data_IF_205502629186
#
_entry.id   IF_205502629186
#
_cell.length_a   1.000
_cell.length_b   1.000
_cell.length_c   1.000
_cell.angle_alpha   90.00
_cell.angle_beta   90.00
_cell.angle_gamma   90.00
#
_symmetry.space_group_name_H-M   'P 1'
#
loop_
_entity.id
_entity.type
_entity.pdbx_description
1 polymer ?
#
# COMPACT_ATOMS: atom_id res chain seq x y z
N UNK A 1 -18.93 -5.20 55.49
CA UNK A 1 -18.56 -5.25 53.74
C UNK A 1 -19.10 -4.06 53.32
N UNK A 2 -17.90 -3.50 52.54
CA UNK A 2 -17.83 -2.36 51.61
C UNK A 2 -16.58 -2.85 50.38
N UNK A 3 -16.97 -3.36 49.12
CA UNK A 3 -16.77 -3.83 48.26
C UNK A 3 -16.70 -2.89 47.27
N UNK A 4 -15.44 -2.64 46.56
CA UNK A 4 -14.55 -1.94 45.76
C UNK A 4 -15.25 -1.83 44.48
N UNK A 5 -15.66 -0.63 43.67
CA UNK A 5 -15.84 -0.57 42.44
C UNK A 5 -14.45 0.08 41.67
N UNK A 6 -13.31 -1.02 41.32
CA UNK A 6 -12.47 -0.56 40.74
C UNK A 6 -12.95 -0.49 39.14
N UNK A 7 -12.72 0.78 38.19
CA UNK A 7 -13.01 0.22 36.65
C UNK A 7 -11.54 0.30 36.41
N UNK A 8 -11.37 -0.52 35.04
CA UNK A 8 -10.57 -0.69 34.82
C UNK A 8 -10.63 0.84 33.38
N UNK A 9 -9.54 1.43 33.45
CA UNK A 9 -9.53 2.14 32.36
C UNK A 9 -9.05 1.62 31.24
N UNK A 10 -9.36 0.98 30.32
CA UNK A 10 -8.82 0.42 28.78
C UNK A 10 -8.07 2.18 28.54
N UNK A 11 -6.41 2.34 28.68
CA UNK A 11 -5.96 3.07 27.60
C UNK A 11 -5.63 2.50 26.40
N UNK A 12 -6.46 2.79 25.78
CA UNK A 12 -6.14 2.07 24.07
C UNK A 12 -4.77 3.06 23.73
N UNK A 13 -3.55 2.51 24.02
CA UNK A 13 -2.67 3.00 23.67
C UNK A 13 -2.82 3.25 21.74
N UNK A 14 -2.80 3.46 21.04
CA UNK A 14 -3.02 4.10 19.32
C UNK A 14 -1.48 2.70 19.00
N UNK A 15 -1.81 1.74 18.26
CA UNK A 15 -0.74 1.14 18.05
C UNK A 15 0.21 2.36 16.96
N UNK A 16 1.55 2.37 16.64
CA UNK A 16 2.34 3.38 16.25
C UNK A 16 2.25 3.15 14.97
N UNK A 17 2.37 3.89 13.65
CA UNK A 17 2.09 3.41 12.21
C UNK A 17 3.35 2.20 12.24
N UNK A 18 3.02 1.66 11.66
CA UNK A 18 3.67 0.91 11.10
C UNK A 18 5.26 1.24 10.39
N UNK A 19 6.59 0.63 10.65
CA UNK A 19 7.75 1.23 10.49
C UNK A 19 7.77 0.82 8.80
N UNK A 20 8.32 0.97 7.96
CA UNK A 20 8.36 0.79 6.80
C UNK A 20 9.16 -0.94 6.20
N UNK A 21 9.80 -0.92 7.21
CA UNK A 21 10.63 -2.15 7.39
C UNK A 21 9.17 -3.34 7.74
N UNK A 22 8.23 -2.96 8.22
CA UNK A 22 7.42 -4.08 9.19
C UNK A 22 6.58 -4.02 7.98
N UNK A 23 5.91 -3.00 6.98
CA UNK A 23 4.97 -3.68 5.88
C UNK A 23 5.84 -4.43 4.29
N UNK A 24 7.14 -4.41 4.76
CA UNK A 24 8.00 -4.82 3.57
C UNK A 24 7.89 -5.92 4.19
N UNK A 25 8.05 -6.71 5.19
CA UNK A 25 8.04 -7.88 5.69
C UNK A 25 6.32 -8.40 5.36
N UNK A 26 5.70 -7.84 5.44
CA UNK A 26 3.99 -8.00 5.63
C UNK A 26 4.14 -8.47 4.30
N UNK A 27 4.55 -7.84 3.22
CA UNK A 27 3.78 -7.99 1.89
C UNK A 27 4.57 -9.09 1.15
N UNK A 28 6.04 -9.30 1.30
CA UNK A 28 6.69 -10.54 1.52
C UNK A 28 6.02 -11.93 2.30
N UNK A 29 5.67 -11.57 3.09
CA UNK A 29 5.38 -12.92 3.63
C UNK A 29 3.55 -12.96 2.83
N UNK A 30 2.72 -12.26 2.25
CA UNK A 30 1.81 -11.97 2.03
C UNK A 30 1.78 -12.64 0.67
N UNK A 31 2.63 -12.64 -0.15
CA UNK A 31 2.99 -13.40 -1.37
C UNK A 31 3.78 -14.72 -1.03
N UNK A 32 4.00 -14.85 -0.18
CA UNK A 32 4.95 -16.16 0.13
C UNK A 32 3.11 -17.33 0.36
N UNK A 33 2.65 -17.13 1.34
CA UNK A 33 1.50 -17.42 1.47
C UNK A 33 0.21 -17.26 0.22
N UNK A 34 0.06 -16.41 -0.56
CA UNK A 34 -0.34 -17.03 -1.93
C UNK A 34 0.08 -17.91 -2.81
N UNK A 35 1.88 -17.80 -2.75
CA UNK A 35 2.34 -19.12 -3.15
C UNK A 35 1.71 -20.47 -2.90
N UNK A 36 1.66 -20.90 -1.43
CA UNK A 36 1.70 -22.06 -1.03
C UNK A 36 0.45 -22.16 -1.06
N UNK A 37 -1.03 -21.25 -1.15
CA UNK A 37 -2.18 -21.64 -1.73
C UNK A 37 -2.22 -22.02 -2.94
N UNK A 38 -1.96 -21.34 -3.59
CA UNK A 38 -1.63 -21.43 -5.32
C UNK A 38 -1.34 -23.18 -5.02
N UNK A 39 -0.14 -23.26 -4.39
CA UNK A 39 0.29 -24.84 -4.30
C UNK A 39 -0.92 -25.89 -3.61
N UNK A 40 -1.32 -25.69 -2.73
CA UNK A 40 -2.52 -26.40 -2.43
C UNK A 40 -3.57 -26.76 -3.29
N UNK A 41 -4.02 -25.56 -3.69
CA UNK A 41 -4.94 -25.70 -4.85
C UNK A 41 -4.84 -26.18 -5.79
N UNK A 42 -3.49 -26.55 -6.65
CA UNK A 42 -2.93 -27.38 -7.88
C UNK A 42 -2.86 -28.98 -6.98
N UNK A 43 -2.80 -29.54 -5.74
CA UNK A 43 -2.17 -30.52 -5.57
C UNK A 43 -3.54 -31.05 -4.58
N UNK A 44 -5.01 -30.02 -4.14
CA UNK A 44 -6.26 -30.76 -4.13
C UNK A 44 -6.62 -30.70 -5.78
N UNK A 45 -6.42 -30.05 -6.87
CA UNK A 45 -7.01 -30.63 -8.06
C UNK A 45 -6.72 -31.69 -8.18
N UNK A 46 -5.28 -32.18 -8.13
CA UNK A 46 -4.82 -33.53 -8.78
C UNK A 46 -5.38 -34.64 -7.90
N UNK A 47 -5.62 -34.87 -6.41
CA UNK A 47 -6.88 -35.62 -5.82
C UNK A 47 -7.86 -35.65 -6.57
N UNK A 48 -8.17 -34.70 -6.93
CA UNK A 48 -10.05 -34.70 -7.13
C UNK A 48 -9.90 -35.23 -8.59
N UNK A 49 -8.82 -35.54 -9.48
CA UNK A 49 -8.92 -36.29 -10.71
C UNK A 49 -8.89 -37.78 -10.33
N UNK A 50 -8.27 -38.27 -9.35
CA UNK A 50 -8.21 -39.55 -8.68
C UNK A 50 -9.39 -40.00 -8.03
N UNK A 51 -9.93 -39.14 -7.49
CA UNK A 51 -11.18 -39.53 -6.41
C UNK A 51 -12.76 -38.76 -6.45
N UNK A 52 -12.59 -38.68 -8.23
CA UNK A 52 -13.77 -37.53 -8.59
C UNK A 52 -14.96 -37.92 -8.05
N UNK A 53 -15.40 -39.50 -7.98
CA UNK A 53 -16.96 -39.80 -7.86
C UNK A 53 -17.10 -39.37 -6.36
N UNK A 54 -16.03 -39.92 -5.63
CA UNK A 54 -16.22 -39.65 -4.29
C UNK A 54 -16.54 -38.19 -3.42
N UNK A 55 -15.43 -37.38 -4.22
CA UNK A 55 -15.21 -35.95 -3.86
C UNK A 55 -16.51 -34.61 -4.68
N UNK A 56 -16.84 -35.57 -5.39
CA UNK A 56 -18.37 -34.70 -6.03
C UNK A 56 -19.70 -34.72 -5.06
N UNK A 57 -20.14 -36.03 -4.53
CA UNK A 57 -21.09 -35.69 -3.23
C UNK A 57 -20.52 -35.32 -2.14
N UNK A 58 -19.76 -34.62 -1.85
CA UNK A 58 -19.26 -33.33 -0.67
C UNK A 58 -18.72 -32.47 -1.07
N UNK A 59 -19.57 -31.88 -2.39
CA UNK A 59 -19.02 -30.32 -2.61
C UNK A 59 -17.80 -29.72 -2.70
N UNK A 60 -16.54 -30.75 -2.95
CA UNK A 60 -15.17 -30.20 -2.18
C UNK A 60 -14.86 -29.40 -4.02
N UNK A 61 -15.57 -29.76 -4.95
CA UNK A 61 -15.24 -28.98 -6.00
C UNK A 61 -15.49 -27.62 -6.06
N UNK A 62 -16.37 -27.45 -5.39
CA UNK A 62 -16.69 -25.98 -5.69
C UNK A 62 -16.36 -25.12 -4.43
N UNK A 63 -15.57 -25.99 -3.14
CA UNK A 63 -14.54 -24.85 -2.40
C UNK A 63 -13.81 -24.94 -3.06
N UNK A 64 -12.71 -25.74 -4.02
CA UNK A 64 -11.49 -25.28 -4.28
C UNK A 64 -11.76 -24.16 -5.89
N UNK A 65 -13.12 -24.50 -6.44
CA UNK A 65 -13.02 -23.28 -7.43
C UNK A 65 -13.32 -22.21 -6.48
N UNK A 66 -13.56 -21.58 -5.23
CA UNK A 66 -13.69 -20.99 -4.65
C UNK A 66 -12.54 -20.32 -4.19
N UNK A 67 -11.44 -21.24 -3.75
CA UNK A 67 -10.53 -21.20 -3.28
C UNK A 67 -9.52 -20.36 -4.16
N UNK A 68 -9.56 -20.96 -5.82
CA UNK A 68 -8.71 -20.43 -6.80
C UNK A 68 -9.54 -18.66 -7.45
N UNK A 69 -10.12 -18.57 -7.21
CA UNK A 69 -10.97 -17.61 -7.50
C UNK A 69 -10.68 -16.19 -6.56
N UNK A 70 -10.17 -16.68 -5.29
CA UNK A 70 -9.88 -15.42 -4.37
C UNK A 70 -8.42 -15.99 -4.35
N UNK A 71 -7.48 -16.95 -4.85
CA UNK A 71 -5.89 -16.79 -5.02
C UNK A 71 -5.92 -15.52 -6.22
N UNK A 72 -6.34 -15.60 -7.54
CA UNK A 72 -6.49 -15.34 -8.30
C UNK A 72 -6.91 -13.42 -8.59
N UNK A 73 -7.96 -13.13 -7.14
CA UNK A 73 -8.45 -12.16 -6.99
C UNK A 73 -7.37 -11.34 -5.87
N UNK A 74 -6.75 -11.91 -5.46
CA UNK A 74 -5.74 -11.34 -4.59
C UNK A 74 -4.24 -11.17 -4.90
N UNK A 75 -4.10 -11.63 -6.22
CA UNK A 75 -2.74 -12.13 -6.94
C UNK A 75 -3.08 -10.49 -7.75
N UNK A 76 -4.00 -10.32 -8.11
CA UNK A 76 -4.32 -9.15 -9.25
C UNK A 76 -4.30 -7.78 -7.98
N UNK A 77 -5.15 -8.05 -6.95
CA UNK A 77 -5.00 -6.97 -6.22
C UNK A 77 -3.33 -6.79 -5.82
N UNK A 78 -2.61 -7.45 -5.82
CA UNK A 78 -1.43 -7.02 -5.33
C UNK A 78 -0.30 -6.70 -6.18
N UNK A 79 -0.87 -6.82 -7.92
CA UNK A 79 0.17 -6.61 -9.22
C UNK A 79 -0.69 -5.25 -9.08
N UNK A 80 -1.75 -4.83 -8.72
CA UNK A 80 -2.39 -3.67 -8.95
C UNK A 80 -1.72 -2.70 -7.67
N UNK A 81 -1.72 -2.95 -6.86
CA UNK A 81 -1.04 -2.11 -5.54
C UNK A 81 0.35 -2.53 -6.09
N UNK A 82 0.84 -3.17 -6.89
CA UNK A 82 2.74 -2.74 -6.74
C UNK A 82 2.93 -1.73 -8.01
N UNK A 83 1.73 -1.86 -9.18
CA UNK A 83 1.94 -0.99 -10.01
C UNK A 83 1.65 0.41 -9.65
N UNK A 84 0.84 0.71 -8.22
CA UNK A 84 0.45 1.82 -7.58
C UNK A 84 1.52 2.65 -6.86
N UNK A 85 2.25 1.79 -6.61
CA UNK A 85 3.47 2.25 -5.62
C UNK A 85 4.63 2.65 -6.07
N UNK A 86 4.36 1.94 -7.88
CA UNK A 86 6.14 2.54 -8.53
C UNK A 86 5.64 3.81 -9.27
N UNK A 87 4.22 4.47 -9.67
CA UNK A 87 4.07 5.32 -10.42
C UNK A 87 2.89 6.62 -9.54
N UNK A 88 2.75 6.13 -8.66
CA UNK A 88 1.99 7.58 -7.93
C UNK A 88 2.79 8.23 -7.24
N UNK A 89 4.26 8.21 -6.85
CA UNK A 89 4.85 8.76 -6.11
C UNK A 89 5.09 9.70 -7.20
N UNK A 90 5.53 9.45 -8.22
CA UNK A 90 6.29 10.49 -9.62
C UNK A 90 4.70 11.05 -9.65
N UNK A 91 4.06 10.46 -9.82
CA UNK A 91 2.26 11.72 -10.73
C UNK A 91 2.04 12.51 -9.65
N UNK A 92 2.00 11.71 -8.35
CA UNK A 92 2.03 12.89 -7.42
C UNK A 92 2.76 13.57 -6.63
N UNK A 93 3.78 13.80 -7.03
CA UNK A 93 4.93 15.01 -7.26
C UNK A 93 4.94 15.82 -8.22
N UNK A 94 4.64 15.53 -9.55
CA UNK A 94 4.20 16.12 -10.75
C UNK A 94 3.01 17.25 -10.74
N UNK A 95 1.93 16.82 -9.68
CA UNK A 95 0.49 17.02 -9.43
C UNK A 95 0.87 18.34 -8.29
N UNK A 96 1.51 18.18 -7.41
CA UNK A 96 1.63 18.74 -6.70
C UNK A 96 3.14 20.18 -7.28
N UNK A 97 3.79 19.78 -8.24
CA UNK A 97 4.03 20.51 -9.10
C UNK A 97 3.29 21.91 -9.94
N UNK A 98 2.06 21.22 -10.69
CA UNK A 98 1.55 21.59 -11.07
C UNK A 98 0.45 22.88 -10.42
N UNK A 99 0.37 22.32 -9.10
CA UNK A 99 -0.51 23.00 -7.96
C UNK A 99 -0.17 24.31 -7.82
N UNK A 100 1.26 24.21 -7.53
CA UNK A 100 2.21 24.73 -7.10
C UNK A 100 2.39 26.38 -8.61
N UNK A 101 2.96 25.83 -9.39
CA UNK A 101 2.65 27.16 -10.69
C UNK A 101 1.35 27.46 -10.75
N UNK A 102 0.23 26.79 -10.56
CA UNK A 102 -1.19 27.40 -10.31
C UNK A 102 -1.45 28.59 -9.53
N UNK A 103 -0.62 28.37 -8.26
CA UNK A 103 -0.94 28.92 -7.16
C UNK A 103 -0.18 30.07 -7.11
N UNK A 104 1.09 30.12 -7.86
CA UNK A 104 2.26 31.02 -8.44
C UNK A 104 1.43 31.99 -9.15
N UNK A 105 0.56 31.50 -10.00
CA UNK A 105 0.11 32.49 -11.05
C UNK A 105 -0.67 33.19 -10.61
N UNK A 106 -1.68 32.66 -9.80
CA UNK A 106 -3.16 33.31 -9.09
C UNK A 106 -2.25 34.44 -8.62
N UNK A 107 -1.17 34.40 -7.62
CA UNK A 107 -0.55 35.35 -7.03
C UNK A 107 0.07 36.25 -7.86
N UNK A 108 0.79 36.08 -9.26
CA UNK A 108 1.37 36.76 -9.99
C UNK A 108 0.02 38.31 -10.18
N UNK A 109 -1.07 37.43 -10.33
CA UNK A 109 -2.37 37.98 -11.04
C UNK A 109 -2.38 38.80 -10.77
N UNK A 110 -2.73 38.76 -9.24
CA UNK A 110 -3.02 39.71 -7.62
C UNK A 110 -2.09 40.65 -8.14
N UNK A 111 -1.12 40.46 -7.92
CA UNK A 111 0.25 41.58 -7.68
C UNK A 111 0.17 42.29 -8.80
N UNK A 112 -0.03 42.01 -10.09
CA UNK A 112 -0.07 43.18 -11.95
C UNK A 112 -1.67 43.56 -11.63
N UNK A 113 -2.83 43.41 -10.50
CA UNK A 113 -4.06 43.75 -10.84
C UNK A 113 -4.13 44.86 -10.18
N UNK A 114 -3.40 45.46 -9.06
CA UNK A 114 -3.37 46.34 -7.98
C UNK A 114 -4.21 46.21 -7.12
N UNK A 115 -5.38 45.09 -7.14
CA UNK A 115 -6.73 45.08 -6.45
C UNK A 115 -6.03 44.04 -4.96
N UNK A 116 -7.08 44.39 -4.04
CA UNK A 116 -7.22 43.27 -3.20
C UNK A 116 -7.72 41.85 -3.55
N UNK A 117 -6.82 40.52 -3.26
CA UNK A 117 -7.76 39.02 -3.57
C UNK A 117 -9.19 39.71 -3.41
N UNK A 118 -9.78 39.06 -4.21
CA UNK A 118 -11.60 38.90 -3.95
C UNK A 118 -11.47 37.40 -2.94
N UNK A 119 -12.68 37.50 -2.80
CA UNK A 119 -13.07 35.84 -2.02
C UNK A 119 -13.35 34.54 -2.75
N UNK A 120 -13.19 34.70 -3.91
CA UNK A 120 -12.90 34.10 -4.87
C UNK A 120 -11.61 33.13 -5.35
N UNK A 121 -11.01 34.04 -4.98
CA UNK A 121 -9.56 33.54 -5.18
C UNK A 121 -9.00 33.06 -4.18
N UNK A 122 -8.90 34.20 -2.84
CA UNK A 122 -8.72 33.42 -1.75
C UNK A 122 -9.27 32.49 -1.65
N UNK A 123 -10.46 31.54 -1.62
CA UNK A 123 -10.99 30.10 -1.99
C UNK A 123 -10.23 29.00 -2.51
N UNK A 124 -9.84 29.66 -3.84
CA UNK A 124 -9.52 28.80 -4.50
C UNK A 124 -7.66 28.69 -4.33
N UNK A 125 -6.93 29.85 -3.77
CA UNK A 125 -5.61 29.37 -3.20
C UNK A 125 -5.79 28.64 -1.79
N UNK A 126 -6.50 28.35 -0.63
CA UNK A 126 -6.93 27.79 0.12
C UNK A 126 -7.09 26.29 -0.38
N UNK A 127 -7.88 25.94 -1.29
CA UNK A 127 -8.36 25.15 -2.01
C UNK A 127 -7.05 23.99 -2.81
N UNK A 128 -5.73 25.03 -3.35
CA UNK A 128 -4.91 24.45 -3.64
C UNK A 128 -3.79 24.15 -2.39
N UNK A 129 -3.74 24.72 -1.42
CA UNK A 129 -2.69 24.47 -0.56
C UNK A 129 -3.21 23.61 0.22
N UNK A 130 -4.55 23.01 0.33
CA UNK A 130 -5.18 21.84 0.79
C UNK A 130 -4.72 20.67 0.33
N UNK A 131 -4.63 20.81 -1.37
CA UNK A 131 -4.59 19.79 -1.57
C UNK A 131 -2.93 19.62 -1.81
N UNK A 132 -2.28 20.36 -2.04
CA UNK A 132 -0.66 19.95 -1.54
C UNK A 132 -0.21 19.58 -0.41
N UNK A 133 -1.00 19.80 0.68
CA UNK A 133 -1.03 19.62 1.76
C UNK A 133 -1.62 17.64 2.43
N UNK A 134 -2.48 17.69 1.00
CA UNK A 134 -3.01 16.33 1.50
C UNK A 134 -1.88 15.40 0.52
N UNK A 135 -1.31 16.05 -0.92
CA UNK A 135 -0.22 14.86 -1.61
C UNK A 135 0.90 14.61 -1.00
N UNK A 136 1.22 15.72 -0.04
CA UNK A 136 2.40 15.65 0.71
C UNK A 136 2.32 14.26 2.23
N UNK A 137 1.07 14.41 2.62
CA UNK A 137 0.46 13.19 3.62
C UNK A 137 0.52 11.60 2.85
N UNK A 138 -0.40 11.73 1.38
CA UNK A 138 -0.18 10.54 0.70
C UNK A 138 0.99 10.05 -0.01
N UNK A 139 1.77 11.05 -0.31
CA UNK A 139 3.25 10.49 -1.48
C UNK A 139 4.72 9.45 0.40
N UNK A 140 4.29 9.52 1.21
CA UNK A 140 5.48 8.56 2.23
C UNK A 140 4.09 7.73 2.44
N UNK A 141 3.38 7.81 2.60
CA UNK A 141 2.35 6.80 2.83
C UNK A 141 2.13 5.77 1.66
N UNK A 142 2.42 6.33 0.10
CA UNK A 142 2.37 5.06 -1.00
C UNK A 142 4.04 4.34 -1.10
N UNK A 143 5.00 5.22 -0.26
CA UNK A 143 6.60 4.52 -0.72
C UNK A 143 6.75 3.76 0.10
N UNK A 144 5.81 3.60 1.09
CA UNK A 144 6.26 2.01 2.66
C UNK A 144 5.25 1.69 2.33
N UNK A 145 4.31 0.99 1.10
CA UNK A 145 3.36 0.21 0.76
C UNK A 145 4.41 -0.55 0.04
N UNK A 146 5.17 -0.64 -0.91
CA UNK A 146 6.32 -1.45 -1.52
C UNK A 146 7.43 -0.99 -1.09
N UNK A 147 8.17 -1.03 0.03
CA UNK A 147 9.98 -0.58 0.14
C UNK A 147 10.40 -1.05 -1.05
N UNK A 148 11.65 -0.17 -1.57
CA UNK A 148 12.37 -1.05 -2.61
C UNK A 148 12.86 -1.59 -1.58
N UNK A 149 13.52 -2.47 -3.00
CA UNK A 149 13.97 -3.49 -2.35
C UNK A 149 15.44 -3.49 -2.20
N UNK A 150 16.19 -3.23 -0.79
CA UNK A 150 17.73 -2.87 -0.87
C UNK A 150 18.22 -3.08 -1.87
N UNK A 151 19.15 -2.22 -2.70
CA UNK A 151 19.99 -2.67 -3.65
C UNK A 151 21.17 -2.44 -3.31
N UNK A 152 21.59 -4.28 -3.04
CA UNK A 152 22.39 -4.96 -3.32
C UNK A 152 23.34 -4.29 -2.30
N UNK A 153 24.14 -5.41 -1.69
CA UNK A 153 25.56 -5.21 -0.62
C UNK A 153 26.51 -5.71 -1.61
N UNK A 154 27.27 -4.27 -2.13
CA UNK A 154 28.40 -4.57 -2.68
C UNK A 154 28.91 -5.67 -2.03
N UNK A 155 29.25 -6.88 -2.17
CA UNK A 155 30.12 -7.66 -1.29
C UNK A 155 32.01 -7.47 -2.60
N UNK A 156 32.82 -6.66 -2.01
CA UNK A 156 33.95 -6.79 -2.17
C UNK A 156 34.75 -7.84 -1.77
N UNK A 157 34.27 -8.80 -2.17
CA UNK A 157 35.41 -10.24 -2.28
C UNK A 157 36.81 -9.96 -2.12
N UNK A 158 37.92 -9.19 -1.59
CA UNK A 158 39.54 -9.39 -1.90
C UNK A 158 39.51 -10.43 -2.23
N UNK A 159 40.53 -10.75 -3.67
CA UNK A 159 41.11 -12.29 -3.98
C UNK A 159 42.35 -12.43 -2.97
N UNK A 160 42.19 -13.88 -2.41
CA UNK A 160 43.35 -13.80 -1.45
C UNK A 160 44.78 -13.96 -2.58
N UNK A 161 45.51 -13.14 -2.53
CA UNK A 161 47.19 -13.02 -3.14
C UNK A 161 47.89 -14.35 -2.56
N UNK A 162 48.02 -15.25 -3.38
CA UNK A 162 49.15 -16.32 -2.99
C UNK A 162 50.28 -15.62 -2.72
N UNK A 163 50.97 -16.38 -1.72
CA UNK A 163 52.32 -17.07 -1.60
C UNK A 163 52.49 -17.77 -0.98
#
# INVERSE_FOLDING_TARGET
>A
MQNALTSPQCSASAPAPPTAEDASHCLTALQSQLAQVEALTNELKRVLVHHEDTLEEEGIREQISTLERWAESYRRGLAAAGKISEKAPVWLSELKEKLKLAADELNRLEAEGGNPPSREQIAKADDLLSAMSHIDKVIPAVEHIFPEGDAAGEDKAKPPAGV
#
